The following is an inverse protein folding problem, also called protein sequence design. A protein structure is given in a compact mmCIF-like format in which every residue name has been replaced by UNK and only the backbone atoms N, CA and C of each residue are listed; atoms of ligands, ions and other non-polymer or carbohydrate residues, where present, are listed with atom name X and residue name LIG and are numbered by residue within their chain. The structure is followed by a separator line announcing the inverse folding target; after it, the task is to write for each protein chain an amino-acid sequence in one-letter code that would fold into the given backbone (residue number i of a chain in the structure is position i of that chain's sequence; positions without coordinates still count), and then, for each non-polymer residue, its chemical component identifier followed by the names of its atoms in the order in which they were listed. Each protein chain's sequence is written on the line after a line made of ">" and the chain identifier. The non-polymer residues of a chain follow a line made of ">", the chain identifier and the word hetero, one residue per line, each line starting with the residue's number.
data_IF_546545206166
#
_entry.id   IF_546545206166
#
_cell.length_a   1.000
_cell.length_b   1.000
_cell.length_c   1.000
_cell.angle_alpha   90.00
_cell.angle_beta   90.00
_cell.angle_gamma   90.00
#
_symmetry.space_group_name_H-M   'P 1'
#
loop_
_entity.id
_entity.type
_entity.pdbx_description
1 polymer ?
#
# COMPACT_ATOMS: atom_id res chain seq x y z
N UNK A 1 47.37 13.83 7.90
CA UNK A 1 46.35 12.92 6.97
C UNK A 1 45.07 13.84 6.64
N UNK A 2 44.92 13.97 5.58
CA UNK A 2 43.47 14.53 5.44
C UNK A 2 42.33 13.40 5.89
N UNK A 3 41.40 13.55 6.48
CA UNK A 3 40.21 12.59 6.07
C UNK A 3 39.68 12.32 4.66
N UNK A 4 39.54 10.83 4.56
CA UNK A 4 38.92 10.30 3.40
C UNK A 4 37.67 10.22 3.11
N UNK A 5 37.46 11.63 1.93
CA UNK A 5 35.93 11.78 1.67
C UNK A 5 35.29 11.15 0.87
N UNK A 6 34.89 9.65 0.97
CA UNK A 6 33.89 8.63 -0.13
C UNK A 6 33.01 7.75 0.80
N UNK A 7 32.68 8.28 1.89
CA UNK A 7 31.33 7.19 2.50
C UNK A 7 30.45 7.91 1.94
N UNK A 8 30.06 7.93 0.64
CA UNK A 8 28.53 8.29 0.09
C UNK A 8 27.61 7.21 0.75
N UNK A 9 27.35 7.64 2.04
CA UNK A 9 25.94 6.73 2.57
C UNK A 9 24.72 6.90 1.79
N UNK A 10 24.29 5.34 1.22
CA UNK A 10 23.12 5.26 0.21
C UNK A 10 22.08 6.21 0.65
N UNK A 11 21.87 7.35 -0.41
CA UNK A 11 20.46 8.01 -0.17
C UNK A 11 19.63 7.14 0.41
N UNK A 12 19.08 5.64 -0.13
CA UNK A 12 18.23 5.38 0.20
C UNK A 12 18.15 4.80 1.55
N UNK A 13 19.48 4.85 2.43
CA UNK A 13 19.07 4.44 3.50
C UNK A 13 18.77 5.30 4.41
N UNK A 14 19.24 6.84 4.22
CA UNK A 14 18.41 8.05 4.89
C UNK A 14 16.72 7.98 4.55
N UNK A 15 16.73 7.54 3.32
CA UNK A 15 14.97 7.63 3.03
C UNK A 15 13.96 6.60 3.84
N UNK A 16 14.84 5.80 4.06
CA UNK A 16 13.70 4.96 5.02
C UNK A 16 13.59 5.30 6.44
N UNK A 17 14.66 5.57 7.10
CA UNK A 17 14.53 6.26 8.81
C UNK A 17 14.05 7.80 8.75
N UNK A 18 14.05 8.26 7.50
CA UNK A 18 13.13 10.06 7.61
C UNK A 18 11.74 9.50 7.08
N UNK A 19 11.67 8.55 6.26
CA UNK A 19 10.37 8.42 6.23
C UNK A 19 9.64 7.68 7.34
N UNK A 20 10.21 6.61 8.38
CA UNK A 20 9.87 6.03 9.52
C UNK A 20 9.64 7.08 10.37
N UNK A 21 10.63 8.15 10.81
CA UNK A 21 10.51 9.16 11.59
C UNK A 21 9.32 10.38 11.51
N UNK A 22 9.17 10.56 10.32
CA UNK A 22 7.46 10.74 9.94
C UNK A 22 6.65 10.34 10.19
N UNK A 23 6.48 8.66 9.63
CA UNK A 23 5.14 7.85 10.29
C UNK A 23 5.24 8.23 11.74
N UNK A 24 6.24 8.22 12.75
CA UNK A 24 6.34 8.14 14.18
C UNK A 24 5.96 9.44 14.53
N UNK A 25 6.30 10.71 13.87
CA UNK A 25 5.86 11.81 14.78
C UNK A 25 5.44 12.63 14.02
N UNK A 26 4.45 12.58 12.78
CA UNK A 26 3.42 13.11 12.55
C UNK A 26 2.41 11.91 12.23
N UNK A 27 2.77 10.83 12.38
CA UNK A 27 1.40 9.67 12.24
C UNK A 27 1.18 9.18 11.29
N UNK A 28 1.22 8.15 11.40
CA UNK A 28 0.78 7.09 10.36
C UNK A 28 0.04 7.47 9.09
N UNK A 29 -1.17 8.03 9.09
CA UNK A 29 -2.51 8.51 8.71
C UNK A 29 -2.11 9.40 7.83
N UNK A 30 -1.01 10.37 8.07
CA UNK A 30 -0.72 11.53 7.24
C UNK A 30 0.32 11.33 5.76
N UNK A 31 0.67 10.19 6.01
CA UNK A 31 1.53 9.53 4.84
C UNK A 31 0.45 9.69 3.62
N UNK A 32 1.21 10.38 2.28
CA UNK A 32 0.44 9.51 1.27
C UNK A 32 0.43 8.47 0.96
N UNK A 33 -0.67 7.95 0.15
CA UNK A 33 -0.53 6.06 -0.40
C UNK A 33 0.86 5.83 -0.76
N UNK A 34 1.76 6.31 -1.48
CA UNK A 34 2.94 6.07 -2.24
C UNK A 34 4.00 5.47 -0.71
N UNK A 35 3.98 6.43 0.00
CA UNK A 35 4.93 6.77 1.17
C UNK A 35 4.47 5.44 2.20
N UNK A 36 2.88 5.19 2.20
CA UNK A 36 2.47 3.81 2.92
C UNK A 36 2.77 2.31 2.84
N UNK A 37 2.54 2.59 1.51
CA UNK A 37 2.99 1.09 0.43
C UNK A 37 4.76 1.38 0.48
N UNK A 38 5.75 2.22 0.75
CA UNK A 38 6.93 2.14 0.72
C UNK A 38 7.50 1.59 2.20
N UNK A 39 6.43 2.09 3.41
CA UNK A 39 6.67 1.37 4.18
C UNK A 39 6.41 0.10 4.39
N UNK A 40 5.62 -0.22 4.03
CA UNK A 40 5.65 -1.99 3.90
C UNK A 40 6.05 -2.46 3.10
N UNK A 41 6.66 -1.98 2.07
CA UNK A 41 7.68 -2.79 1.09
C UNK A 41 9.40 -2.42 1.46
N UNK A 42 9.65 -2.20 2.60
CA UNK A 42 10.84 -2.12 3.56
C UNK A 42 10.97 -3.43 4.11
N UNK A 43 9.85 -4.10 4.41
CA UNK A 43 9.95 -5.33 5.12
C UNK A 43 9.74 -6.14 4.51
N UNK A 44 8.76 -6.34 3.50
CA UNK A 44 8.97 -6.85 2.17
C UNK A 44 10.43 -7.31 0.96
N UNK A 45 10.74 -6.37 0.87
CA UNK A 45 12.16 -5.80 0.19
C UNK A 45 13.37 -4.91 1.12
N UNK A 46 13.73 -5.81 2.11
CA UNK A 46 14.87 -5.01 2.63
C UNK A 46 15.83 -4.35 1.86
N UNK A 47 16.27 -4.67 0.79
CA UNK A 47 17.34 -4.08 0.19
C UNK A 47 16.29 -3.82 -0.75
N UNK A 48 17.82 -2.28 -1.74
CA UNK A 48 17.35 -1.22 -2.67
C UNK A 48 16.44 -0.09 -2.65
N UNK A 49 16.04 0.40 -3.82
CA UNK A 49 15.03 1.43 -3.86
C UNK A 49 13.76 0.53 -3.51
N UNK A 50 12.45 0.82 -2.79
CA UNK A 50 11.34 0.84 -3.57
C UNK A 50 10.26 1.56 -3.78
N UNK A 51 10.76 3.01 -3.77
CA UNK A 51 10.43 4.21 -4.00
C UNK A 51 9.66 4.29 -5.64
N UNK A 52 10.25 3.96 -6.57
CA UNK A 52 10.04 3.50 -7.85
C UNK A 52 8.82 2.31 -7.64
N UNK A 53 8.93 1.23 -7.61
CA UNK A 53 8.04 0.38 -6.94
C UNK A 53 6.67 0.24 -6.55
N UNK A 54 6.81 1.42 -5.19
CA UNK A 54 5.77 1.99 -4.70
C UNK A 54 5.09 2.41 -6.27
N UNK A 55 5.79 3.64 -6.39
CA UNK A 55 4.76 3.99 -7.60
C UNK A 55 4.22 3.28 -8.44
N UNK A 56 5.47 3.15 -9.09
CA UNK A 56 4.63 1.27 -10.34
C UNK A 56 3.20 1.21 -9.91
N UNK A 57 3.27 0.15 -8.85
CA UNK A 57 2.01 -0.38 -8.33
C UNK A 57 0.73 0.66 -8.55
N UNK A 58 0.89 1.97 -7.86
CA UNK A 58 0.13 2.79 -7.90
C UNK A 58 -0.54 3.55 -9.00
N UNK A 59 0.49 3.35 -10.18
CA UNK A 59 0.31 3.99 -11.33
C UNK A 59 -0.24 2.76 -12.25
N UNK A 60 -0.23 1.58 -12.29
CA UNK A 60 -0.60 0.43 -12.64
C UNK A 60 -2.03 0.36 -12.41
N UNK A 61 -2.13 0.13 -10.70
CA UNK A 61 -3.79 -0.46 -10.05
C UNK A 61 -4.59 0.80 -9.67
N UNK A 62 -4.08 2.20 -9.49
CA UNK A 62 -4.93 3.02 -9.49
C UNK A 62 -5.08 4.19 -8.03
N UNK A 63 -4.95 2.90 -7.03
CA UNK A 63 -5.21 3.14 -5.59
C UNK A 63 -4.52 2.07 -4.96
N UNK A 64 -4.41 2.18 -3.43
CA UNK A 64 -3.64 1.41 -2.59
C UNK A 64 -5.02 -0.14 -2.52
N UNK A 65 -5.94 0.16 -2.54
CA UNK A 65 -7.47 -0.58 -2.43
C UNK A 65 -6.91 -2.14 -3.90
N UNK A 66 -6.70 -1.09 -4.78
CA UNK A 66 -6.56 -1.46 -6.07
C UNK A 66 -5.54 -2.45 -5.90
N UNK A 67 -4.26 -1.89 -6.01
CA UNK A 67 -3.06 -2.47 -5.42
C UNK A 67 -3.45 -3.87 -4.49
N UNK A 68 -3.73 -3.45 -3.56
CA UNK A 68 -4.02 -5.07 -2.19
C UNK A 68 -5.06 -6.17 -3.35
N UNK A 69 -6.09 -5.51 -3.86
CA UNK A 69 -6.82 -6.78 -4.73
C UNK A 69 -6.28 -6.94 -5.96
N UNK A 70 -5.46 -6.92 -6.16
CA UNK A 70 -4.03 -7.20 -7.17
C UNK A 70 -3.85 -8.73 -7.31
N UNK A 71 -4.42 -9.88 -8.42
CA UNK A 71 -3.64 -10.83 -8.07
C UNK A 71 -2.07 -10.99 -7.92
N UNK A 72 -1.47 -12.21 -7.15
CA UNK A 72 -0.12 -12.28 -6.87
C UNK A 72 0.36 -12.50 -8.63
N UNK A 73 0.12 -12.58 -9.70
CA UNK A 73 0.40 -13.37 -11.06
C UNK A 73 0.53 -11.76 -11.52
N UNK A 74 -0.63 -10.64 -11.34
CA UNK A 74 -0.56 -9.13 -11.93
C UNK A 74 0.58 -8.41 -11.05
N UNK A 75 0.75 -8.58 -9.65
CA UNK A 75 1.63 -7.79 -9.01
C UNK A 75 2.82 -8.11 -9.78
N UNK A 76 3.30 -9.69 -9.53
CA UNK A 76 4.69 -9.96 -9.96
C UNK A 76 5.13 -9.18 -11.64
N UNK A 77 3.94 -9.05 -12.25
CA UNK A 77 4.94 -8.25 -13.86
C UNK A 77 5.17 -6.73 -13.89
N UNK A 78 5.34 -6.37 -12.42
CA UNK A 78 5.26 -4.73 -12.08
C UNK A 78 6.94 -4.82 -12.13
N UNK A 79 7.06 -3.97 -12.62
CA UNK A 79 8.75 -3.44 -13.07
C UNK A 79 9.05 -2.20 -12.60
N UNK A 80 10.03 -1.58 -12.13
CA UNK A 80 10.23 0.08 -12.04
C UNK A 80 11.75 -0.01 -11.70
N UNK A 81 12.37 0.76 -12.64
CA UNK A 81 14.34 1.28 -12.61
C UNK A 81 14.63 1.88 -11.56
N UNK A 82 15.51 1.90 -10.77
CA UNK A 82 15.99 2.53 -9.49
C UNK A 82 16.73 3.57 -9.91
N UNK A 83 16.83 4.64 -9.12
CA UNK A 83 18.01 6.06 -9.68
C UNK A 83 19.41 5.33 -10.46
N UNK A 84 19.76 4.11 -10.17
CA UNK A 84 20.59 3.66 -11.04
C UNK A 84 20.41 3.28 -11.94
N UNK A 85 19.33 3.10 -12.73
CA UNK A 85 19.10 2.59 -13.92
C UNK A 85 18.89 0.89 -13.72
N UNK A 86 18.75 0.17 -12.32
CA UNK A 86 18.43 -1.32 -12.35
C UNK A 86 17.23 -1.36 -11.88
N UNK A 87 16.98 -2.40 -13.03
CA UNK A 87 15.15 -3.19 -12.81
C UNK A 87 14.85 -3.30 -11.94
N UNK A 88 14.08 -3.34 -11.38
CA UNK A 88 13.81 -4.20 -9.81
C UNK A 88 12.35 -4.56 -10.27
N UNK A 89 11.64 -5.42 -9.40
CA UNK A 89 10.59 -5.94 -9.99
C UNK A 89 9.97 -6.15 -8.28
N UNK A 90 8.67 -6.82 -8.20
CA UNK A 90 8.10 -7.55 -7.42
C UNK A 90 8.31 -9.11 -7.75
N UNK A 91 8.83 -9.39 -6.32
CA UNK A 91 9.26 -11.29 -6.38
C UNK A 91 7.91 -12.00 -5.73
N UNK A 92 7.79 -13.07 -5.81
CA UNK A 92 6.71 -13.91 -5.08
C UNK A 92 6.19 -13.50 -3.63
N UNK A 93 7.63 -13.19 -3.01
CA UNK A 93 7.34 -13.22 -1.58
C UNK A 93 6.52 -11.74 -1.31
N UNK A 94 7.21 -10.75 -1.92
CA UNK A 94 6.25 -9.60 -2.02
C UNK A 94 5.07 -9.46 -2.56
N UNK A 95 4.63 -10.40 -3.64
CA UNK A 95 3.50 -10.16 -3.68
C UNK A 95 2.63 -11.15 -2.76
N UNK A 96 3.18 -11.70 -2.09
CA UNK A 96 2.10 -13.04 -1.36
C UNK A 96 2.20 -11.95 -0.06
N UNK A 97 2.97 -10.99 0.82
CA UNK A 97 2.59 -10.55 1.55
C UNK A 97 1.89 -9.46 1.22
N UNK A 98 1.54 -8.77 0.06
CA UNK A 98 0.33 -7.71 -0.53
C UNK A 98 -0.61 -8.38 -0.13
N UNK A 99 -0.87 -9.74 -0.92
CA UNK A 99 -1.95 -10.26 -0.90
C UNK A 99 -2.13 -10.75 0.74
N UNK A 100 -1.47 -11.12 1.54
CA UNK A 100 -1.72 -11.47 2.92
C UNK A 100 -2.23 -9.94 3.54
N UNK A 101 -1.47 -8.83 3.27
CA UNK A 101 -1.77 -7.71 3.70
C UNK A 101 -3.69 -7.41 3.63
N UNK A 102 -3.82 -7.88 2.11
CA UNK A 102 -5.31 -7.41 1.56
C UNK A 102 -6.21 -8.36 2.38
N UNK A 103 -5.87 -9.80 2.63
CA UNK A 103 -6.61 -10.85 3.25
C UNK A 103 -7.32 -10.38 4.82
N UNK A 104 -6.30 -9.96 5.33
CA UNK A 104 -6.42 -8.67 7.07
C UNK A 104 -6.80 -7.89 6.74
N UNK A 105 -6.57 -7.02 5.85
CA UNK A 105 -7.68 -5.91 5.97
C UNK A 105 -9.42 -6.39 5.43
N UNK A 106 -9.33 -7.30 4.68
CA UNK A 106 -10.49 -7.81 4.49
C UNK A 106 -11.38 -8.52 5.56
N UNK A 107 -10.66 -9.33 6.39
CA UNK A 107 -10.90 -9.55 7.40
C UNK A 107 -11.53 -9.47 8.39
N UNK A 108 -10.55 -8.17 8.98
CA UNK A 108 -11.15 -6.71 9.96
C UNK A 108 -12.19 -6.23 9.61
N UNK A 109 -12.67 -5.63 8.35
CA UNK A 109 -13.87 -5.09 7.84
C UNK A 109 -15.03 -5.87 7.49
N UNK A 110 -14.98 -7.32 7.43
CA UNK A 110 -15.37 -7.96 7.71
C UNK A 110 -16.55 -8.35 9.23
N UNK A 111 -14.82 -8.75 10.03
CA UNK A 111 -15.58 -8.66 11.39
C UNK A 111 -16.41 -7.81 11.66
N UNK A 112 -16.13 -6.15 11.39
CA UNK A 112 -16.61 -5.03 11.90
C UNK A 112 -18.30 -5.02 11.03
N UNK A 113 -18.37 -5.31 9.86
CA UNK A 113 -19.72 -5.35 9.42
C UNK A 113 -20.58 -6.91 9.86
N UNK A 114 -19.95 -7.72 10.40
CA UNK A 114 -20.76 -8.71 10.84
C UNK A 114 -21.28 -8.19 12.33
N UNK A 115 -20.82 -7.28 13.15
CA UNK A 115 -21.38 -6.88 14.04
C UNK A 115 -22.49 -5.83 14.08
N UNK A 116 -22.48 -4.71 12.79
CA UNK A 116 -23.35 -4.01 12.42
C UNK A 116 -24.17 -4.17 11.78
N UNK A 117 -25.33 -4.99 12.15
CA UNK A 117 -26.57 -5.43 11.50
C UNK A 117 -27.21 -4.16 10.96
N UNK A 118 -26.55 -3.64 9.60
CA UNK A 118 -26.65 -2.31 8.58
C UNK A 118 -28.15 -2.33 8.22
N UNK A 119 -28.46 -3.50 8.01
CA UNK A 119 -30.20 -3.78 7.79
C UNK A 119 -30.64 -5.42 8.59
N UNK A 120 -31.19 -4.77 9.60
CA UNK A 120 -31.34 -5.93 10.55
C UNK A 120 -32.69 -6.67 10.23
N UNK A 121 -33.67 -6.22 8.96
CA UNK A 121 -34.97 -6.69 8.52
C UNK A 121 -35.24 -6.13 6.92
N UNK A 122 -35.98 -7.01 5.88
CA UNK A 122 -36.21 -7.25 4.92
C UNK A 122 -36.55 -5.53 4.80
N UNK A 123 -37.15 -5.29 5.91
CA UNK A 123 -37.77 -3.62 5.86
C UNK A 123 -37.31 -2.69 5.29
N UNK A 124 -36.00 -3.00 6.79
CA UNK A 124 -34.99 -2.00 6.44
C UNK A 124 -34.50 -1.98 4.69
N UNK A 125 -34.49 -2.93 4.65
CA UNK A 125 -33.43 -3.15 2.76
C UNK A 125 -34.48 -2.22 1.77
N UNK A 126 -35.47 -2.34 1.93
CA UNK A 126 -36.79 -1.67 1.26
C UNK A 126 -36.94 -0.77 1.22
N UNK A 127 -37.05 0.11 2.94
CA UNK A 127 -37.06 1.11 3.20
C UNK A 127 -35.49 1.84 2.34
N UNK A 128 -34.54 1.62 2.60
CA UNK A 128 -33.16 2.31 2.18
C UNK A 128 -33.17 2.31 0.52
N UNK A 129 -33.66 1.13 0.16
CA UNK A 129 -33.60 1.32 -1.99
C UNK A 129 -34.78 2.27 -2.29
N UNK A 130 -36.21 2.46 -1.31
CA UNK A 130 -37.17 3.75 -1.98
C UNK A 130 -36.56 5.18 -1.75
N UNK A 131 -35.77 5.26 -0.69
CA UNK A 131 -35.37 6.89 -0.04
C UNK A 131 -33.81 6.91 -1.20
N UNK A 132 -33.21 6.04 -1.58
CA UNK A 132 -31.69 6.41 -2.34
C UNK A 132 -32.65 6.09 -4.24
N UNK A 133 -33.56 5.53 -4.60
CA UNK A 133 -34.60 5.74 -6.09
C UNK A 133 -34.96 7.14 -5.99
N UNK A 134 -35.99 7.71 -4.95
CA UNK A 134 -36.26 8.73 -4.67
C UNK A 134 -35.39 9.99 -5.06
N UNK A 135 -34.27 9.87 -5.22
CA UNK A 135 -33.21 11.07 -5.08
C UNK A 135 -32.15 10.74 -6.44
N UNK A 136 -33.07 9.77 -7.42
CA UNK A 136 -32.75 9.55 -8.77
C UNK A 136 -33.25 11.05 -9.48
N UNK A 137 -32.42 11.77 -10.66
CA UNK A 137 -33.35 12.50 -11.42
C UNK A 137 -33.95 12.16 -12.42
#
# INVERSE_FOLDING_TARGET
>A
MPPDPLLSTPHHAGHRERLRDRARGAGIHHLPDYELLELFLFRSQPQGDVKPIAKALLTRFGSLAAVLAASVEDLMTVKAEDTRGRLKGVGAETALDLAALHEVARRVTKEEAGKRTVISSWTALVAYVRLSLQHEP
#
